data_IF_736101920650
#
_entry.id   IF_736101920650
#
_cell.length_a   1.000
_cell.length_b   1.000
_cell.length_c   1.000
_cell.angle_alpha   90.00
_cell.angle_beta   90.00
_cell.angle_gamma   90.00
#
_symmetry.space_group_name_H-M   'P 1'
#
loop_
_entity.id
_entity.type
_entity.pdbx_description
1 polymer ?
#
# COMPACT_ATOMS: atom_id res chain seq x y z
N UNK A 1 16.17 20.23 16.94
CA UNK A 1 16.11 18.83 16.79
C UNK A 1 15.35 17.76 16.95
N UNK A 2 14.74 18.66 17.63
CA UNK A 2 13.08 17.53 18.00
C UNK A 2 12.40 17.06 16.81
N UNK A 3 12.36 18.88 15.99
CA UNK A 3 11.64 18.15 14.65
C UNK A 3 12.19 17.75 14.02
N UNK A 4 13.61 18.09 13.83
CA UNK A 4 13.77 17.23 12.81
C UNK A 4 14.11 15.55 12.98
N UNK A 5 14.84 15.16 14.03
CA UNK A 5 14.41 13.83 14.43
C UNK A 5 12.69 13.02 14.22
N UNK A 6 11.41 14.16 14.61
CA UNK A 6 10.28 13.95 14.55
C UNK A 6 9.69 13.84 12.67
N UNK A 7 10.79 14.44 11.91
CA UNK A 7 10.77 14.64 9.94
C UNK A 7 11.64 13.56 9.39
N UNK A 8 12.56 12.80 10.38
CA UNK A 8 13.14 11.68 9.74
C UNK A 8 12.85 10.55 10.41
N UNK A 9 11.85 10.40 11.61
CA UNK A 9 11.05 9.15 11.58
C UNK A 9 9.65 9.09 10.74
N UNK A 10 9.33 10.35 9.65
CA UNK A 10 8.16 10.12 9.31
C UNK A 10 8.68 9.85 7.66
N UNK A 11 9.91 9.61 7.79
CA UNK A 11 10.47 9.01 5.92
C UNK A 11 9.46 7.72 5.72
N UNK A 12 8.33 7.76 5.67
CA UNK A 12 7.72 6.74 4.73
C UNK A 12 8.04 5.32 4.55
N UNK A 13 7.61 4.55 5.24
CA UNK A 13 8.12 2.81 4.89
C UNK A 13 7.63 2.60 3.68
N UNK A 14 8.66 2.51 2.71
CA UNK A 14 8.58 1.94 1.56
C UNK A 14 7.40 0.67 0.99
N UNK A 15 6.30 0.27 0.38
CA UNK A 15 5.48 -0.75 0.59
C UNK A 15 6.04 -1.67 -0.36
N UNK A 16 6.90 -1.59 -0.97
CA UNK A 16 7.46 -2.21 -2.26
C UNK A 16 9.09 -2.41 -1.32
N UNK A 17 9.48 -3.05 -0.95
CA UNK A 17 10.83 -2.99 -1.18
C UNK A 17 11.93 -3.69 -1.57
N UNK A 18 12.94 -3.06 -2.31
CA UNK A 18 14.20 -3.77 -3.00
C UNK A 18 14.82 -4.99 -1.62
N UNK A 19 15.48 -5.62 -2.17
CA UNK A 19 16.89 -6.52 -1.05
C UNK A 19 17.79 -6.56 -1.98
N UNK A 20 17.23 -6.88 -3.24
CA UNK A 20 18.78 -6.85 -4.08
C UNK A 20 18.63 -6.18 -5.49
N UNK A 21 19.37 -5.20 -6.12
CA UNK A 21 20.69 -4.93 -5.52
C UNK A 21 20.55 -3.56 -4.67
N UNK A 22 21.95 -4.07 -3.82
CA UNK A 22 22.05 -2.43 -2.96
C UNK A 22 21.84 -1.16 -3.40
N UNK A 23 22.67 -0.89 -4.76
CA UNK A 23 21.88 0.05 -4.93
C UNK A 23 20.51 0.71 -5.47
N UNK A 24 19.28 -0.13 -5.19
CA UNK A 24 18.08 0.10 -5.27
C UNK A 24 17.85 -0.05 -4.12
N UNK A 25 17.80 -0.16 -2.76
CA UNK A 25 17.62 -0.61 -1.66
C UNK A 25 16.61 0.46 -1.11
N UNK A 26 17.35 1.45 -1.08
CA UNK A 26 16.60 2.99 -1.11
C UNK A 26 15.50 3.27 -1.65
N UNK A 27 15.20 2.56 -3.15
CA UNK A 27 14.17 3.33 -4.23
C UNK A 27 13.02 3.76 -3.87
N UNK A 28 12.41 4.37 -3.84
CA UNK A 28 11.19 5.00 -3.63
C UNK A 28 10.14 4.77 -4.80
N UNK A 29 9.92 3.64 -4.63
CA UNK A 29 8.52 2.95 -5.71
C UNK A 29 7.20 3.69 -5.14
N UNK A 30 7.05 4.45 -6.50
CA UNK A 30 5.78 5.09 -6.46
C UNK A 30 4.71 3.64 -6.64
N UNK A 31 3.46 2.96 -6.41
CA UNK A 31 2.78 2.25 -6.31
C UNK A 31 1.20 2.81 -6.20
N UNK A 32 0.17 1.90 -7.50
CA UNK A 32 -1.05 2.21 -7.23
C UNK A 32 -1.80 1.04 -7.10
N UNK A 33 -2.95 0.96 -6.68
CA UNK A 33 -3.66 -0.60 -6.11
C UNK A 33 -4.73 -0.87 -7.61
N UNK A 34 -4.79 -2.51 -7.80
CA UNK A 34 -5.76 -2.81 -8.48
C UNK A 34 -7.13 -3.41 -7.30
N UNK A 35 -8.08 -2.89 -7.51
CA UNK A 35 -9.01 -2.91 -6.73
C UNK A 35 -9.85 -4.56 -6.73
N UNK A 36 -8.64 -5.02 -7.23
CA UNK A 36 -8.83 -6.76 -7.24
C UNK A 36 -7.71 -8.12 -7.04
N UNK A 37 -8.03 -9.36 -6.99
CA UNK A 37 -7.07 -9.85 -6.00
C UNK A 37 -7.21 -9.46 -4.67
N UNK A 38 -5.37 -9.80 -4.21
CA UNK A 38 -5.57 -9.81 -2.59
C UNK A 38 -4.03 -7.97 -2.47
N UNK A 39 -4.64 -8.08 -0.82
CA UNK A 39 -3.64 -6.35 -0.84
C UNK A 39 -1.84 -7.67 -0.24
N UNK A 40 -2.09 -8.74 -0.51
CA UNK A 40 -0.35 -9.61 -0.08
C UNK A 40 -0.81 -9.23 1.83
N UNK A 41 -2.46 -10.10 2.08
CA UNK A 41 -1.69 -10.24 3.75
C UNK A 41 -0.89 -10.61 4.31
N UNK A 42 0.29 -11.04 3.98
CA UNK A 42 1.62 -11.34 4.21
C UNK A 42 2.25 -11.65 2.98
N UNK A 43 3.84 -10.68 3.24
CA UNK A 43 4.59 -10.60 2.26
C UNK A 43 5.07 -11.52 1.26
N UNK A 44 4.75 -11.33 -0.21
CA UNK A 44 5.00 -11.68 -1.39
C UNK A 44 6.16 -11.24 -2.12
N UNK A 45 7.26 -12.01 -2.19
CA UNK A 45 8.21 -11.61 -2.65
C UNK A 45 8.80 -12.59 -4.04
N UNK A 46 9.74 -11.71 -4.70
CA UNK A 46 10.48 -12.62 -5.94
C UNK A 46 11.32 -11.79 -6.84
N UNK A 47 11.82 -12.50 -7.59
CA UNK A 47 12.44 -11.74 -8.51
C UNK A 47 11.35 -11.51 -9.62
N UNK A 48 12.01 -9.95 -10.10
CA UNK A 48 11.38 -9.40 -11.82
C UNK A 48 12.14 -10.31 -12.56
N UNK A 49 10.85 -10.27 -13.68
CA UNK A 49 10.77 -10.83 -14.41
C UNK A 49 9.44 -10.28 -15.35
N UNK A 50 10.33 -9.55 -16.47
CA UNK A 50 9.32 -8.75 -17.21
C UNK A 50 9.42 -10.38 -18.47
N UNK A 51 7.60 -9.68 -18.68
CA UNK A 51 7.36 -10.66 -19.90
C UNK A 51 6.37 -9.61 -20.91
N UNK A 52 6.55 -9.66 -22.39
CA UNK A 52 5.91 -9.28 -23.44
C UNK A 52 4.90 -9.80 -23.73
N UNK A 53 3.25 -9.25 -23.48
CA UNK A 53 1.87 -9.80 -23.63
C UNK A 53 2.05 -9.52 -25.40
N UNK A 54 2.03 -11.21 -25.95
CA UNK A 54 1.10 -10.99 -27.65
C UNK A 54 0.06 -11.45 -27.44
N UNK A 55 -0.81 -10.82 -28.40
CA UNK A 55 -2.28 -10.98 -28.70
C UNK A 55 -3.13 -10.61 -27.35
N UNK A 56 -2.65 -9.80 -26.19
CA UNK A 56 -3.31 -10.35 -25.11
C UNK A 56 -2.72 -11.18 -24.03
N UNK A 57 -2.39 -12.21 -24.25
CA UNK A 57 -1.50 -13.54 -23.76
C UNK A 57 -0.52 -13.82 -23.29
N UNK A 58 0.18 -14.37 -22.06
CA UNK A 58 1.06 -14.42 -21.57
C UNK A 58 1.28 -16.15 -22.15
N UNK A 59 2.33 -16.37 -22.81
CA UNK A 59 2.80 -17.92 -23.40
C UNK A 59 3.55 -18.57 -22.45
N UNK A 60 3.92 -18.23 -21.26
CA UNK A 60 5.30 -18.20 -20.52
C UNK A 60 4.45 -19.04 -18.49
N UNK A 61 5.41 -19.74 -18.73
CA UNK A 61 5.20 -20.89 -17.29
C UNK A 61 6.13 -20.08 -16.43
N UNK A 62 5.29 -18.87 -15.15
CA UNK A 62 5.86 -18.24 -14.45
C UNK A 62 6.25 -19.02 -13.03
N UNK A 63 8.01 -19.19 -13.45
CA UNK A 63 8.50 -19.61 -11.70
C UNK A 63 8.29 -19.32 -10.61
N UNK A 64 8.35 -20.45 -9.46
CA UNK A 64 7.80 -19.94 -8.52
C UNK A 64 8.77 -19.11 -7.37
N UNK A 65 8.40 -17.86 -7.04
CA UNK A 65 9.15 -17.06 -6.52
C UNK A 65 9.59 -15.75 -7.82
N UNK A 66 8.62 -15.42 -8.52
CA UNK A 66 8.88 -14.80 -9.44
C UNK A 66 7.55 -13.29 -9.24
N UNK A 67 8.40 -12.32 -9.13
CA UNK A 67 7.51 -11.35 -9.72
C UNK A 67 7.26 -10.76 -11.14
N UNK A 68 6.11 -10.72 -11.56
CA UNK A 68 5.71 -10.92 -13.15
C UNK A 68 6.28 -9.13 -13.33
N UNK A 69 6.74 -8.43 -14.46
CA UNK A 69 6.52 -6.94 -14.87
C UNK A 69 5.75 -6.86 -16.52
N UNK A 70 4.51 -6.39 -16.20
CA UNK A 70 3.90 -6.75 -17.62
C UNK A 70 3.84 -4.56 -18.34
N UNK A 71 4.24 -4.89 -19.25
CA UNK A 71 3.41 -3.37 -19.73
C UNK A 71 2.07 -3.64 -20.11
N UNK A 72 0.92 -2.97 -20.17
CA UNK A 72 -0.12 -2.96 -20.61
C UNK A 72 -0.55 -2.19 -21.67
N UNK A 73 -0.81 -3.37 -22.51
CA UNK A 73 -1.74 -2.77 -23.92
C UNK A 73 -2.90 -2.07 -23.45
N UNK A 74 -3.39 -0.72 -23.34
CA UNK A 74 -5.27 -0.21 -23.51
C UNK A 74 -6.17 -1.50 -24.50
N UNK A 75 -5.88 -1.96 -25.51
CA UNK A 75 -6.75 -2.51 -26.22
C UNK A 75 -6.41 -3.88 -25.56
N UNK A 76 -6.13 -4.71 -24.25
CA UNK A 76 -6.21 -5.71 -23.44
C UNK A 76 -7.18 -5.49 -22.61
N UNK A 77 -8.01 -6.14 -22.32
CA UNK A 77 -8.25 -6.31 -21.18
C UNK A 77 -7.73 -6.87 -19.93
N UNK A 78 -7.60 -6.00 -18.97
CA UNK A 78 -6.34 -6.40 -18.09
C UNK A 78 -6.96 -7.13 -17.00
N UNK A 79 -7.76 -7.72 -16.69
CA UNK A 79 -8.68 -8.99 -15.81
C UNK A 79 -7.86 -9.87 -15.95
N UNK A 80 -8.28 -10.04 -17.38
CA UNK A 80 -7.90 -11.41 -18.81
C UNK A 80 -6.13 -11.90 -18.41
N UNK A 81 -5.73 -10.83 -18.58
CA UNK A 81 -4.44 -10.93 -18.11
C UNK A 81 -3.36 -11.14 -17.14
N UNK A 82 -3.89 -10.87 -15.99
CA UNK A 82 -3.68 -10.47 -14.67
C UNK A 82 -4.42 -12.19 -13.99
N UNK A 83 -5.65 -12.17 -14.45
CA UNK A 83 -5.81 -13.81 -14.17
C UNK A 83 -5.02 -14.96 -14.97
N UNK A 84 -5.10 -14.72 -16.26
CA UNK A 84 -4.02 -15.75 -16.89
C UNK A 84 -2.25 -15.69 -16.32
N UNK A 85 -2.15 -14.42 -15.91
CA UNK A 85 -0.57 -14.88 -15.25
C UNK A 85 -0.57 -15.69 -13.94
N UNK A 86 -2.09 -14.80 -13.15
CA UNK A 86 -2.03 -15.82 -12.10
C UNK A 86 -2.02 -17.32 -12.12
N UNK A 87 -2.63 -17.89 -12.82
CA UNK A 87 -3.14 -19.12 -13.99
C UNK A 87 -1.71 -19.86 -14.31
N UNK A 88 -0.39 -19.08 -15.01
CA UNK A 88 0.65 -19.22 -15.42
C UNK A 88 1.70 -19.31 -13.95
N UNK A 89 1.24 -19.00 -12.75
CA UNK A 89 2.24 -19.35 -11.20
C UNK A 89 2.42 -17.72 -10.52
N UNK A 90 2.11 -16.52 -11.21
CA UNK A 90 2.63 -15.39 -11.02
C UNK A 90 1.50 -15.26 -9.66
N UNK A 91 2.12 -14.74 -8.46
CA UNK A 91 1.65 -14.11 -6.98
C UNK A 91 1.48 -13.15 -6.83
N UNK A 92 2.50 -12.28 -7.70
CA UNK A 92 2.86 -10.69 -7.71
C UNK A 92 2.98 -10.44 -9.07
N UNK A 93 2.36 -9.55 -9.41
CA UNK A 93 2.41 -8.99 -10.75
C UNK A 93 2.57 -7.20 -10.64
N UNK A 94 3.12 -6.82 -11.66
CA UNK A 94 3.53 -4.95 -11.66
C UNK A 94 3.41 -4.46 -13.11
N UNK A 95 2.21 -3.71 -13.07
CA UNK A 95 1.81 -3.77 -14.11
C UNK A 95 2.18 -2.31 -14.69
N UNK A 96 3.24 -2.03 -15.51
CA UNK A 96 3.83 -0.86 -16.02
C UNK A 96 2.75 0.21 -16.80
N UNK A 97 2.21 1.28 -16.21
CA UNK A 97 2.10 2.27 -16.49
C UNK A 97 2.51 3.75 -16.96
N UNK A 98 2.13 4.07 -18.27
CA UNK A 98 2.50 5.76 -18.92
C UNK A 98 2.31 6.69 -17.64
N UNK A 99 3.61 7.51 -17.52
CA UNK A 99 3.07 8.75 -16.34
C UNK A 99 2.11 9.32 -16.77
N UNK A 100 1.46 9.50 -17.91
CA UNK A 100 0.34 10.14 -18.37
C UNK A 100 -0.98 9.47 -17.42
N UNK A 101 -0.94 8.46 -17.42
CA UNK A 101 -2.02 7.79 -16.18
C UNK A 101 -2.14 8.64 -14.61
N UNK A 102 -2.52 9.63 -14.77
CA UNK A 102 -3.28 10.16 -13.38
C UNK A 102 -3.60 9.42 -12.35
N UNK A 103 -4.13 8.59 -12.22
CA UNK A 103 -4.98 7.14 -11.58
C UNK A 103 -4.35 6.09 -11.68
N UNK A 104 -3.47 5.72 -10.87
CA UNK A 104 -2.68 4.71 -9.72
C UNK A 104 -4.13 3.59 -9.71
N UNK A 105 -5.08 3.69 -9.84
CA UNK A 105 -6.34 2.84 -9.32
C UNK A 105 -6.53 2.40 -10.84
N UNK A 106 -6.72 1.17 -10.45
CA UNK A 106 -7.44 0.34 -11.62
C UNK A 106 -7.99 -0.76 -10.90
N UNK A 107 -9.59 -0.61 -11.82
CA UNK A 107 -11.04 -0.78 -11.35
C UNK A 107 -11.44 -1.53 -12.54
N UNK A 108 -11.49 -2.92 -11.80
CA UNK A 108 -12.61 -4.10 -13.01
C UNK A 108 -13.99 -3.50 -13.17
N UNK A 109 -14.17 -3.64 -14.52
CA UNK A 109 -15.11 -2.71 -15.10
C UNK A 109 -16.50 -4.56 -14.42
N UNK A 110 -16.48 -5.30 -14.81
CA UNK A 110 -17.44 -6.43 -13.60
C UNK A 110 -16.35 -7.05 -12.79
N UNK A 111 -17.18 -7.53 -12.14
CA UNK A 111 -16.99 -8.54 -10.88
C UNK A 111 -17.61 -9.95 -10.84
N UNK A 112 -16.75 -10.86 -10.92
CA UNK A 112 -16.87 -12.19 -11.09
C UNK A 112 -16.36 -12.77 -10.17
N UNK A 113 -16.93 -14.01 -9.10
CA UNK A 113 -15.75 -14.45 -7.97
C UNK A 113 -14.47 -15.54 -8.43
N UNK A 114 -14.23 -15.44 -9.93
CA UNK A 114 -12.92 -15.94 -10.23
C UNK A 114 -11.75 -14.23 -9.72
N UNK A 115 -12.53 -13.26 -9.84
CA UNK A 115 -11.61 -12.55 -9.44
C UNK A 115 -10.90 -12.51 -7.72
N UNK A 116 -10.83 -13.65 -7.33
CA UNK A 116 -10.49 -13.50 -5.84
C UNK A 116 -9.48 -14.41 -5.54
N UNK A 117 -8.69 -14.45 -6.30
CA UNK A 117 -7.21 -15.09 -6.39
C UNK A 117 -6.75 -14.88 -5.81
N UNK A 118 -5.48 -15.64 -5.24
CA UNK A 118 -4.20 -15.07 -4.30
C UNK A 118 -2.91 -14.28 -4.91
N UNK A 119 -3.48 -13.44 -5.95
CA UNK A 119 -2.45 -12.94 -6.68
C UNK A 119 -2.26 -11.24 -6.03
N UNK A 120 -1.28 -10.82 -6.03
CA UNK A 120 -0.98 -9.36 -5.86
C UNK A 120 -1.35 -8.51 -6.95
N UNK A 121 -1.78 -7.23 -8.02
CA UNK A 121 -1.28 -7.06 -8.79
C UNK A 121 -1.44 -4.81 -8.42
N UNK A 122 -0.30 -4.71 -8.85
CA UNK A 122 0.36 -3.40 -8.01
C UNK A 122 0.28 -2.68 -9.65
N UNK A 123 0.24 -1.30 -9.51
CA UNK A 123 0.86 -0.06 -11.06
C UNK A 123 2.07 0.42 -10.40
N UNK A 124 2.81 0.46 -11.31
CA UNK A 124 4.39 1.23 -11.04
C UNK A 124 4.20 2.22 -12.01
N UNK A 125 5.25 3.28 -12.53
CA UNK A 125 5.39 3.75 -13.57
C UNK A 125 6.26 3.34 -14.35
N UNK A 126 6.27 3.34 -15.59
CA UNK A 126 7.30 2.91 -16.34
C UNK A 126 8.61 3.12 -16.08
N UNK A 127 8.79 4.65 -15.80
CA UNK A 127 10.39 4.60 -15.42
C UNK A 127 11.16 3.57 -14.62
N UNK A 128 10.40 3.13 -13.89
CA UNK A 128 11.30 2.84 -12.75
C UNK A 128 11.52 1.14 -13.24
N UNK A 129 11.08 0.95 -14.31
CA UNK A 129 11.52 -0.32 -14.79
C UNK A 129 12.73 0.13 -15.92
N UNK A 130 12.36 0.98 -16.44
CA UNK A 130 13.26 1.27 -18.06
C UNK A 130 14.72 2.13 -17.14
N UNK A 131 14.85 2.46 -15.74
CA UNK A 131 15.79 3.79 -15.31
C UNK A 131 16.14 2.90 -14.40
N UNK A 132 15.69 1.84 -13.83
CA UNK A 132 16.12 0.85 -12.64
C UNK A 132 16.30 -0.48 -12.84
N UNK A 133 14.82 -1.60 -12.66
CA UNK A 133 15.13 -2.60 -13.13
C UNK A 133 16.20 -2.89 -14.31
N UNK A 134 15.64 -2.81 -15.06
CA UNK A 134 16.07 -3.45 -16.48
C UNK A 134 18.17 -2.98 -16.54
N UNK A 135 18.33 -2.09 -15.32
CA UNK A 135 20.21 -2.35 -15.83
C UNK A 135 20.80 -3.42 -14.84
N UNK A 136 19.87 -4.26 -14.35
CA UNK A 136 19.87 -5.45 -13.57
C UNK A 136 19.70 -6.72 -13.96
N UNK A 137 20.51 -8.10 -14.39
CA UNK A 137 20.17 -9.17 -14.07
C UNK A 137 19.11 -9.49 -13.29
N UNK A 138 19.74 -9.24 -12.17
CA UNK A 138 18.67 -9.92 -10.86
C UNK A 138 18.05 -8.77 -10.04
N UNK A 139 16.86 -8.47 -9.86
CA UNK A 139 16.25 -7.41 -9.16
C UNK A 139 15.33 -8.38 -8.10
N UNK A 140 15.72 -8.52 -6.95
CA UNK A 140 14.56 -9.15 -5.99
C UNK A 140 14.03 -7.80 -5.20
N UNK A 141 12.70 -8.33 -5.28
CA UNK A 141 11.86 -7.29 -4.10
C UNK A 141 10.81 -8.17 -3.55
N UNK A 142 10.09 -7.41 -2.27
CA UNK A 142 8.98 -8.04 -1.27
C UNK A 142 8.02 -6.98 -1.95
N UNK A 143 6.46 -7.14 -1.51
CA UNK A 143 5.51 -6.37 -1.08
C UNK A 143 4.40 -7.10 -0.30
N UNK A 144 4.37 -6.17 1.06
CA UNK A 144 2.97 -6.78 1.99
C UNK A 144 2.27 -4.85 2.16
N UNK A 145 1.00 -5.24 1.85
CA UNK A 145 0.37 -4.29 2.33
C UNK A 145 0.80 -3.77 3.42
N UNK A 146 0.97 -2.37 3.89
CA UNK A 146 1.51 -1.97 4.83
C UNK A 146 -0.54 -1.71 6.03
N UNK A 147 -0.68 -2.07 7.45
CA UNK A 147 -1.90 -1.87 7.33
C UNK A 147 -1.35 -0.92 8.65
N UNK A 148 -2.16 -0.06 8.99
CA UNK A 148 -1.91 0.92 9.96
C UNK A 148 -3.48 0.56 11.10
N UNK A 149 -2.32 0.26 12.50
CA UNK A 149 -2.59 -0.55 13.47
C UNK A 149 -3.53 0.58 14.60
N UNK A 150 -4.60 0.25 14.92
CA UNK A 150 -5.43 0.26 16.30
C UNK A 150 -5.80 -1.03 17.54
N UNK A 151 -6.14 -0.28 18.59
CA UNK A 151 -6.74 -1.13 19.71
C UNK A 151 -8.50 -1.32 18.95
N UNK A 152 -9.10 -0.38 18.30
CA UNK A 152 -10.45 -0.38 17.54
C UNK A 152 -10.31 0.18 16.52
N UNK A 153 -10.10 -0.57 15.82
CA UNK A 153 -10.22 -0.04 14.06
C UNK A 153 -11.70 0.34 13.95
N UNK A 154 -10.70 1.74 13.19
CA UNK A 154 -12.05 2.46 12.53
C UNK A 154 -11.96 2.15 11.05
N UNK A 155 -13.43 2.01 11.00
CA UNK A 155 -14.13 1.90 9.50
C UNK A 155 -14.48 2.75 9.09
N UNK A 156 -14.63 3.55 7.49
CA UNK A 156 -15.32 4.11 6.53
C UNK A 156 -15.47 3.64 5.51
N UNK A 157 -17.09 3.20 5.17
CA UNK A 157 -17.84 2.91 3.88
C UNK A 157 -18.02 4.34 3.22
N UNK A 158 -17.35 3.93 1.90
CA UNK A 158 -17.58 5.13 0.85
C UNK A 158 -18.59 4.05 -0.29
N UNK A 159 -19.51 5.38 -0.46
CA UNK A 159 -20.65 4.44 -1.41
C UNK A 159 -20.75 5.79 -2.63
N UNK A 160 -19.74 4.76 -3.49
CA UNK A 160 -19.90 5.42 -4.96
C UNK A 160 -21.38 5.67 -5.88
N UNK A 161 -21.94 4.98 -5.26
CA UNK A 161 -23.16 4.39 -6.11
C UNK A 161 -23.39 3.55 -7.21
N UNK A 162 -21.83 3.01 -7.39
CA UNK A 162 -21.47 1.48 -7.96
C UNK A 162 -22.30 0.59 -7.25
N UNK A 163 -23.58 0.33 -7.66
CA UNK A 163 -24.31 -1.17 -6.98
C UNK A 163 -23.42 -2.14 -7.11
N UNK A 164 -22.65 -2.77 -8.11
CA UNK A 164 -22.51 -3.89 -8.43
C UNK A 164 -21.46 -4.11 -7.83
N UNK A 165 -20.38 -2.76 -7.42
CA UNK A 165 -19.33 -2.88 -6.12
C UNK A 165 -19.86 -2.50 -5.01
N UNK A 166 -21.03 -2.19 -4.79
CA UNK A 166 -21.18 -1.58 -3.07
C UNK A 166 -22.09 -3.40 -2.80
N UNK A 167 -22.24 -3.88 -3.62
CA UNK A 167 -22.98 -5.10 -2.74
C UNK A 167 -21.53 -6.00 -2.57
N UNK A 168 -20.47 -6.38 -3.10
CA UNK A 168 -19.64 -7.13 -2.40
C UNK A 168 -19.01 -6.24 -0.78
N UNK A 169 -18.79 -4.98 -0.96
CA UNK A 169 -18.09 -3.96 -0.26
C UNK A 169 -18.88 -4.40 1.29
N UNK A 170 -20.22 -4.22 1.20
CA UNK A 170 -21.66 -4.44 1.95
C UNK A 170 -21.79 -5.43 2.58
N UNK A 171 -21.64 -6.66 1.56
CA UNK A 171 -21.38 -7.95 2.19
C UNK A 171 -20.03 -8.23 3.17
N UNK A 172 -19.21 -7.39 2.72
CA UNK A 172 -17.78 -7.72 3.76
C UNK A 172 -17.89 -7.07 5.10
N UNK A 173 -18.45 -5.60 5.11
CA UNK A 173 -18.88 -5.17 6.15
C UNK A 173 -19.78 -5.32 7.25
N UNK A 174 -20.38 -6.22 6.75
CA UNK A 174 -21.86 -6.84 7.44
C UNK A 174 -20.95 -8.07 8.26
N UNK A 175 -19.78 -9.01 7.61
CA UNK A 175 -19.20 -9.61 8.02
C UNK A 175 -18.45 -9.38 9.26
N UNK A 176 -17.46 -7.50 9.21
CA UNK A 176 -17.00 -6.96 9.96
C UNK A 176 -17.58 -6.99 11.37
N UNK A 177 -18.87 -5.97 11.41
CA UNK A 177 -20.04 -5.63 12.09
C UNK A 177 -20.62 -6.72 12.60
N UNK A 178 -20.87 -7.91 12.21
CA UNK A 178 -21.77 -8.61 13.07
C UNK A 178 -20.46 -9.51 13.55
N UNK A 179 -19.14 -10.02 13.13
CA UNK A 179 -18.65 -10.60 13.86
C UNK A 179 -17.65 -10.43 15.17
N UNK A 180 -16.96 -9.11 15.01
CA UNK A 180 -16.31 -7.88 16.05
C UNK A 180 -17.26 -7.28 16.28
N UNK A 181 -17.94 -7.05 16.61
CA UNK A 181 -19.09 -6.09 16.97
C UNK A 181 -18.99 -4.37 17.15
N UNK A 182 -18.74 -4.09 16.49
CA UNK A 182 -18.55 -2.79 15.53
C UNK A 182 -18.88 -1.95 16.59
N UNK A 183 -18.54 -1.02 17.39
CA UNK A 183 -19.56 -0.26 18.20
C UNK A 183 -19.57 1.41 16.74
N UNK A 184 -20.79 1.98 16.74
CA UNK A 184 -21.24 2.81 16.14
C UNK A 184 -20.12 4.01 15.86
N UNK A 185 -19.76 4.32 16.70
CA UNK A 185 -18.31 5.40 16.92
C UNK A 185 -17.60 5.02 16.42
N UNK A 186 -16.70 3.82 15.71
CA UNK A 186 -15.78 3.51 15.02
C UNK A 186 -16.33 3.08 13.78
N UNK A 187 -17.93 3.50 12.87
CA UNK A 187 -18.06 3.25 11.82
C UNK A 187 -18.54 4.38 11.21
N UNK A 188 -18.13 4.72 10.23
CA UNK A 188 -18.63 5.73 9.38
C UNK A 188 -19.23 5.60 7.81
N UNK A 189 -20.45 6.45 7.56
CA UNK A 189 -20.44 6.58 6.20
C UNK A 189 -20.19 7.44 5.63
N UNK A 190 -19.71 7.66 4.37
CA UNK A 190 -19.56 8.24 3.70
C UNK A 190 -20.13 8.38 1.63
N UNK A 191 -20.30 9.16 0.88
CA UNK A 191 -20.65 8.87 -0.72
C UNK A 191 -19.40 9.69 -1.80
N UNK A 192 -18.92 9.23 -2.53
CA UNK A 192 -18.09 9.84 -3.06
C UNK A 192 -19.10 10.72 -4.38
N UNK A 193 -18.64 11.65 -4.61
CA UNK A 193 -18.65 12.86 -5.33
C UNK A 193 -18.04 13.96 -5.23
N UNK A 194 -18.17 14.76 -6.73
CA UNK A 194 -17.34 15.66 -6.97
C UNK A 194 -18.33 17.05 -6.79
N UNK A 195 -17.69 17.98 -6.64
CA UNK A 195 -18.12 19.64 -6.25
C UNK A 195 -17.46 20.80 -6.69
N UNK A 196 -17.96 21.64 -7.82
CA UNK A 196 -17.57 22.49 -8.78
C UNK A 196 -18.82 23.98 -8.76
N UNK A 197 -17.92 24.98 -8.70
CA UNK A 197 -18.69 26.22 -8.58
C UNK A 197 -19.06 26.51 -10.30
N UNK A 198 -18.69 25.63 -11.31
CA UNK A 198 -18.85 26.20 -12.65
C UNK A 198 -19.44 24.94 -12.89
N UNK A 199 -20.84 25.44 -13.48
CA UNK A 199 -22.05 24.50 -14.29
C UNK A 199 -21.10 24.10 -15.51
N UNK A 200 -21.35 22.42 -15.95
CA UNK A 200 -20.30 21.74 -16.82
C UNK A 200 -21.52 20.95 -16.99
N UNK A 201 -22.52 20.19 -16.81
CA UNK A 201 -23.48 19.07 -16.85
C UNK A 201 -24.76 19.12 -16.46
N UNK A 202 -25.52 18.79 -17.52
CA UNK A 202 -27.62 18.59 -16.68
C UNK A 202 -27.49 17.40 -16.16
N UNK A 203 -26.39 16.66 -15.37
CA UNK A 203 -26.18 15.45 -14.80
C UNK A 203 -25.95 15.46 -12.96
N UNK A 204 -25.57 16.47 -12.45
CA UNK A 204 -25.57 17.36 -11.48
C UNK A 204 -26.63 17.40 -10.73
N UNK A 205 -26.51 17.74 -9.42
CA UNK A 205 -27.82 18.38 -8.06
C UNK A 205 -26.96 19.67 -7.99
N UNK A 206 -27.81 20.60 -7.88
CA UNK A 206 -27.63 21.97 -7.88
C UNK A 206 -28.08 22.31 -6.45
N UNK A 207 -27.39 22.75 -5.86
CA UNK A 207 -27.43 23.51 -3.96
C UNK A 207 -26.40 24.07 -3.56
N UNK A 208 -27.44 25.32 -3.08
CA UNK A 208 -26.31 26.08 -2.93
C UNK A 208 -25.28 27.24 -3.16
N UNK A 209 -25.26 27.12 -4.90
CA UNK A 209 -24.48 27.55 -5.57
C UNK A 209 -23.10 26.76 -6.35
N UNK A 210 -23.24 25.73 -5.66
CA UNK A 210 -22.42 24.78 -6.31
C UNK A 210 -22.90 23.22 -6.69
N UNK A 211 -22.76 22.42 -8.07
CA UNK A 211 -23.16 21.63 -8.59
C UNK A 211 -22.69 20.18 -7.88
N UNK A 212 -23.42 19.50 -7.48
CA UNK A 212 -22.84 18.22 -6.99
C UNK A 212 -22.84 17.14 -7.93
N UNK A 213 -21.81 15.94 -8.63
CA UNK A 213 -21.78 15.14 -9.28
C UNK A 213 -21.18 14.27 -8.82
N UNK A 214 -22.46 12.63 -8.90
CA UNK A 214 -21.86 11.71 -8.63
C UNK A 214 -21.31 11.00 -10.50
N UNK A 215 -20.36 9.96 -9.92
CA UNK A 215 -20.21 9.47 -11.58
C UNK A 215 -20.67 8.55 -12.09
N UNK A 216 -21.15 9.65 -13.67
CA UNK A 216 -22.30 8.68 -14.04
C UNK A 216 -21.58 7.12 -14.42
N UNK A 217 -22.51 6.13 -14.65
CA UNK A 217 -22.26 4.99 -15.16
C UNK A 217 -23.11 4.29 -16.47
N UNK A 218 -22.57 3.10 -17.48
CA UNK A 218 -22.78 3.41 -18.54
C UNK A 218 -24.72 3.58 -19.06
N UNK A 219 -25.25 3.11 -17.94
CA UNK A 219 -26.68 2.87 -18.37
C UNK A 219 -27.05 4.14 -17.18
N UNK A 220 -26.57 4.67 -16.81
CA UNK A 220 -27.38 5.91 -15.35
C UNK A 220 -26.29 6.47 -15.15
N UNK A 221 -27.43 8.50 -14.90
CA UNK A 221 -26.93 9.27 -15.18
C UNK A 221 -26.54 9.89 -13.50
N UNK A 222 -25.55 10.18 -13.40
CA UNK A 222 -25.07 11.00 -11.88
C UNK A 222 -25.61 11.86 -11.09
N UNK A 223 -26.65 12.15 -11.13
CA UNK A 223 -27.97 13.02 -10.73
C UNK A 223 -28.91 11.81 -9.97
N UNK A 224 -29.03 11.32 -11.10
CA UNK A 224 -30.22 9.97 -10.18
C UNK A 224 -29.16 8.94 -9.16
N UNK A 225 -28.22 8.69 -9.63
CA UNK A 225 -27.26 8.11 -8.56
C UNK A 225 -27.00 8.93 -7.47
N UNK A 226 -26.43 9.77 -7.59
CA UNK A 226 -26.38 10.54 -6.30
C UNK A 226 -27.45 11.03 -5.21
N UNK A 227 -29.06 11.21 -5.71
CA UNK A 227 -29.91 11.71 -5.00
C UNK A 227 -30.47 9.84 -4.35
N UNK A 228 -30.09 8.75 -5.01
CA UNK A 228 -29.92 7.47 -4.51
C UNK A 228 -29.26 7.28 -3.16
N UNK A 229 -28.02 8.02 -3.55
CA UNK A 229 -26.79 8.22 -2.44
C UNK A 229 -27.01 8.85 -1.22
N UNK A 230 -27.86 10.17 -1.57
CA UNK A 230 -27.93 11.09 -0.79
C UNK A 230 -29.63 10.23 0.21
N UNK A 231 -30.58 9.93 -0.30
CA UNK A 231 -31.49 8.99 0.30
C UNK A 231 -31.05 7.79 1.66
N UNK A 232 -29.91 6.87 0.66
CA UNK A 232 -29.36 6.05 1.84
C UNK A 232 -28.52 6.84 2.88
N UNK A 233 -28.05 8.10 2.66
CA UNK A 233 -26.52 8.62 3.85
C UNK A 233 -28.25 9.04 4.77
N UNK A 234 -29.11 9.78 4.38
CA UNK A 234 -30.02 10.54 5.10
C UNK A 234 -30.83 9.28 5.79
N UNK A 235 -31.02 8.07 5.52
CA UNK A 235 -31.48 7.14 6.44
C UNK A 235 -30.84 6.51 7.45
N UNK A 236 -28.74 6.67 7.20
CA UNK A 236 -28.41 6.56 7.95
C UNK A 236 -27.66 7.27 9.26
N UNK A 237 -28.63 8.72 8.72
CA UNK A 237 -28.24 9.71 9.70
C UNK A 237 -29.36 10.04 10.18
N UNK A 238 -30.82 9.23 10.36
CA UNK A 238 -32.16 9.47 10.82
C UNK A 238 -32.29 8.43 11.81
N UNK A 239 -31.31 7.33 11.81
CA UNK A 239 -31.47 6.04 12.90
C UNK A 239 -30.65 6.71 13.79
N UNK A 240 -31.75 6.04 15.21
CA UNK A 240 -30.58 6.39 16.64
C UNK A 240 -29.46 5.51 16.73
N UNK A 241 -28.59 6.55 17.51
CA UNK A 241 -27.53 6.13 17.90
C UNK A 241 -27.25 5.45 18.86
N UNK A 242 -27.65 3.90 18.23
CA UNK A 242 -27.94 2.46 19.51
C UNK A 242 -27.17 1.66 18.26
N UNK A 243 -26.68 0.04 19.28
CA UNK A 243 -25.45 -0.64 18.92
C UNK A 243 -26.26 -0.75 17.68
N UNK A 244 -27.87 -1.55 17.41
CA UNK A 244 -28.61 -1.91 16.48
C UNK A 244 -28.50 -1.22 15.01
N UNK A 245 -28.32 -0.43 15.63
CA UNK A 245 -28.79 0.84 14.07
C UNK A 245 -27.30 0.35 12.50
N UNK A 246 -26.74 0.32 13.16
CA UNK A 246 -25.57 -0.38 12.21
C UNK A 246 -26.18 -1.34 11.24
N UNK A 247 -26.71 -2.34 12.16
CA UNK A 247 -27.05 -3.54 11.42
C UNK A 247 -27.82 -3.24 10.45
N UNK A 248 -29.42 -2.33 11.37
CA UNK A 248 -30.34 -2.42 10.42
C UNK A 248 -30.20 -1.74 9.03
N UNK A 249 -28.89 -0.30 9.24
CA UNK A 249 -28.69 0.13 7.94
C UNK A 249 -27.88 -1.04 6.70
N UNK A 250 -26.84 -1.53 7.17
CA UNK A 250 -26.21 -2.57 6.50
C UNK A 250 -27.36 -3.73 5.69
N UNK A 251 -28.42 -3.67 6.48
CA UNK A 251 -29.51 -4.89 5.85
C UNK A 251 -30.25 -4.04 5.16
N UNK A 252 -30.61 -3.26 5.29
CA UNK A 252 -31.37 -2.43 4.29
C UNK A 252 -30.19 -1.57 2.73
N UNK A 253 -29.02 -1.75 2.94
CA UNK A 253 -28.14 -2.03 1.63
C UNK A 253 -28.43 -3.12 0.78
N UNK A 254 -28.51 -4.22 1.92
CA UNK A 254 -28.68 -5.55 1.06
C UNK A 254 -29.57 -5.53 0.16
N UNK A 255 -30.97 -4.95 0.92
CA UNK A 255 -32.09 -5.86 0.50
C UNK A 255 -32.19 -4.39 -0.99
N UNK A 256 -31.65 -3.61 -0.79
CA UNK A 256 -31.55 -2.28 -1.85
C UNK A 256 -30.90 -2.84 -3.02
N UNK A 257 -30.01 -3.31 -2.96
CA UNK A 257 -28.91 -3.87 -4.40
C UNK A 257 -29.62 -5.03 -4.53
N UNK A 258 -30.21 -5.87 -4.05
CA UNK A 258 -31.13 -7.06 -4.42
C UNK A 258 -32.21 -7.23 -5.01
N UNK A 259 -33.06 -5.82 -4.71
CA UNK A 259 -34.43 -5.25 -5.04
C UNK A 259 -34.45 -4.10 -6.39
N UNK A 260 -33.84 -3.12 -5.74
CA UNK A 260 -33.55 -1.80 -6.56
C UNK A 260 -32.49 -1.91 -7.78
N UNK A 261 -31.57 -3.17 -7.43
CA UNK A 261 -29.95 -2.96 -8.22
C UNK A 261 -29.82 -2.48 -9.44
N UNK A 262 -31.45 -2.94 -10.83
CA UNK A 262 -30.76 -2.75 -11.52
C UNK A 262 -31.31 -1.36 -12.66
N UNK A 263 -32.24 -0.77 -11.81
CA UNK A 263 -32.54 0.85 -12.87
C UNK A 263 -32.26 2.00 -11.99
N UNK A 264 -32.00 1.72 -10.71
CA UNK A 264 -31.83 3.26 -10.04
C UNK A 264 -33.10 3.66 -9.97
N UNK A 265 -34.19 3.23 -9.44
CA UNK A 265 -35.69 3.95 -9.09
C UNK A 265 -35.21 4.03 -8.07
N UNK A 266 -35.69 5.77 -7.86
CA UNK A 266 -35.59 6.22 -6.45
C UNK A 266 -36.44 6.00 -5.61
N UNK A 267 -38.15 5.51 -6.69
CA UNK A 267 -39.34 5.66 -5.65
C UNK A 267 -38.47 4.41 -4.83
N UNK A 268 -37.90 3.19 -5.87
CA UNK A 268 -37.80 1.95 -4.77
C UNK A 268 -36.87 2.06 -3.85
N UNK A 269 -36.29 2.99 -4.02
CA UNK A 269 -35.12 2.98 -2.52
C UNK A 269 -35.66 3.90 -1.54
N UNK A 270 -36.64 4.74 -2.11
CA UNK A 270 -37.11 5.37 -0.93
C UNK A 270 -38.64 4.08 -0.29
N UNK A 271 -39.49 3.09 -1.38
CA UNK A 271 -40.04 2.49 -0.42
C UNK A 271 -39.42 1.53 0.73
N UNK A 272 -38.17 1.03 0.23
CA UNK A 272 -37.04 0.26 0.95
C UNK A 272 -36.64 1.23 2.15
N UNK A 273 -36.39 2.69 2.41
CA UNK A 273 -36.16 3.00 3.67
C UNK A 273 -37.49 3.35 4.25
N UNK A 274 -38.62 3.22 3.73
CA UNK A 274 -39.77 3.53 5.19
C UNK A 274 -39.86 2.17 5.07
N UNK A 275 -39.42 0.72 4.51
CA UNK A 275 -39.72 -0.47 5.37
C UNK A 275 -38.65 -0.78 6.28
N UNK A 276 -37.87 -0.15 6.13
CA UNK A 276 -36.56 -0.35 6.86
C UNK A 276 -36.82 0.87 8.07
N UNK A 277 -37.71 1.35 8.63
CA UNK A 277 -38.11 2.34 9.40
C UNK A 277 -37.51 3.43 9.22
N UNK A 278 -37.12 3.86 8.52
CA UNK A 278 -36.82 5.66 8.10
C UNK A 278 -37.81 6.45 8.05
N UNK A 279 -37.46 7.45 7.57
CA UNK A 279 -39.01 8.55 6.70
C UNK A 279 -37.81 8.59 5.73
N UNK A 280 -38.73 8.86 4.62
CA UNK A 280 -38.52 8.27 2.97
C UNK A 280 -38.12 9.70 1.91
N UNK A 281 -37.67 10.46 2.35
CA UNK A 281 -37.23 11.83 2.46
C UNK A 281 -35.71 11.71 2.54
N UNK A 282 -34.77 12.85 1.57
CA UNK A 282 -33.73 13.30 1.06
C UNK A 282 -32.95 14.60 1.60
N UNK A 283 -31.95 14.35 2.81
CA UNK A 283 -31.41 15.47 3.47
C UNK A 283 -30.57 15.93 2.34
N UNK A 284 -30.72 16.80 2.00
CA UNK A 284 -29.98 17.78 0.63
C UNK A 284 -28.52 18.31 1.57
N UNK A 285 -29.08 18.87 2.90
CA UNK A 285 -27.75 19.42 3.93
C UNK A 285 -26.63 18.29 3.76
N UNK A 286 -26.64 17.11 3.82
CA UNK A 286 -25.97 16.21 3.64
C UNK A 286 -24.38 16.55 2.31
N UNK A 287 -25.08 17.22 1.79
CA UNK A 287 -23.99 17.67 0.70
C UNK A 287 -23.27 18.57 0.79
N UNK A 288 -23.38 18.95 2.21
CA UNK A 288 -22.28 20.08 2.61
C UNK A 288 -21.35 19.15 3.73
N UNK A 289 -21.51 18.29 3.99
CA UNK A 289 -21.42 17.80 5.28
C UNK A 289 -20.46 16.56 4.68
N UNK A 290 -20.50 16.02 3.99
CA UNK A 290 -20.19 14.58 3.27
C UNK A 290 -18.91 15.16 2.63
N UNK A 291 -17.96 14.29 3.33
CA UNK A 291 -16.46 14.40 2.46
C UNK A 291 -16.63 13.96 0.69
N UNK A 292 -16.62 15.11 0.01
CA UNK A 292 -16.59 14.73 -1.34
C UNK A 292 -15.13 14.45 -2.05
N UNK A 293 -15.48 12.97 -2.76
CA UNK A 293 -14.55 12.41 -3.08
C UNK A 293 -14.47 11.91 -4.35
N UNK A 294 -13.33 12.45 -5.22
CA UNK A 294 -13.17 12.53 -6.60
C UNK A 294 -12.53 11.18 -6.57
N UNK A 295 -13.19 9.74 -6.67
CA UNK A 295 -13.09 8.91 -6.73
C UNK A 295 -14.04 7.95 -6.79
N UNK A 296 -13.86 7.33 -8.03
CA UNK A 296 -15.37 6.69 -8.65
C UNK A 296 -15.93 5.73 -8.21
N UNK A 297 -14.89 4.84 -7.39
CA UNK A 297 -15.14 3.58 -6.98
C UNK A 297 -15.49 3.61 -5.31
N UNK A 298 -16.19 2.89 -5.37
CA UNK A 298 -16.79 2.08 -3.74
C UNK A 298 -15.30 1.58 -3.08
N UNK A 299 -15.41 1.83 -1.78
CA UNK A 299 -14.43 0.89 -0.79
C UNK A 299 -14.58 1.15 0.74
N UNK A 300 -13.86 0.60 1.57
CA UNK A 300 -13.26 1.03 2.64
C UNK A 300 -12.05 1.66 3.13
N UNK A 301 -12.23 2.53 3.97
CA UNK A 301 -10.92 3.15 4.39
C UNK A 301 -10.78 2.44 6.19
N UNK A 302 -9.80 1.68 6.28
CA UNK A 302 -9.92 1.09 7.57
C UNK A 302 -8.42 1.83 8.28
N UNK A 303 -8.73 2.46 9.74
CA UNK A 303 -8.11 3.15 10.55
C UNK A 303 -7.26 4.67 9.36
N UNK A 304 -8.10 5.14 8.45
CA UNK A 304 -7.62 6.18 7.80
C UNK A 304 -6.76 5.92 6.60
N UNK A 305 -6.69 4.57 6.46
CA UNK A 305 -5.65 3.96 5.17
C UNK A 305 -7.01 2.82 3.94
N UNK A 306 -6.81 3.43 2.93
CA UNK A 306 -7.59 3.15 1.67
C UNK A 306 -7.92 1.90 1.55
N UNK A 307 -8.77 1.06 1.66
CA UNK A 307 -8.58 -0.24 1.07
C UNK A 307 -9.83 -1.11 0.37
N UNK A 308 -8.98 -1.24 -0.74
CA UNK A 308 -10.16 -1.56 -2.20
C UNK A 308 -10.51 -3.11 -2.43
N UNK A 309 -9.50 -4.46 -1.97
CA UNK A 309 -10.22 -5.15 -1.71
C UNK A 309 -10.99 -6.17 -1.01
N UNK A 310 -12.35 -6.06 -1.55
CA UNK A 310 -13.76 -6.61 -1.23
C UNK A 310 -13.81 -7.75 -0.47
N UNK A 311 -13.26 -8.84 -1.44
CA UNK A 311 -13.02 -10.38 -0.33
C UNK A 311 -11.82 -10.66 0.40
N UNK A 312 -10.91 -9.10 0.82
CA UNK A 312 -10.25 -9.35 1.97
C UNK A 312 -10.08 -8.38 3.16
N UNK A 313 -11.58 -7.75 3.29
CA UNK A 313 -12.23 -6.90 4.15
C UNK A 313 -12.34 -7.12 5.36
N UNK A 314 -12.54 -8.76 5.49
CA UNK A 314 -12.63 -8.99 6.97
C UNK A 314 -10.63 -9.57 7.64
N UNK A 315 -10.30 -10.15 7.07
CA UNK A 315 -8.79 -10.39 6.72
C UNK A 315 -8.13 -8.71 6.74
N UNK A 316 -8.97 -7.91 6.23
CA UNK A 316 -7.81 -6.35 6.44
C UNK A 316 -8.08 -5.82 7.40
N UNK A 317 -9.29 -5.83 8.21
CA UNK A 317 -9.91 -5.35 8.83
C UNK A 317 -9.23 -6.39 10.42
N UNK A 318 -8.84 -7.27 10.47
CA UNK A 318 -8.49 -8.15 11.48
C UNK A 318 -6.55 -7.76 11.49
N UNK A 319 -6.10 -7.52 10.34
CA UNK A 319 -4.33 -6.98 10.06
C UNK A 319 -4.93 -5.58 10.63
N UNK A 320 -5.76 -4.95 10.99
CA UNK A 320 -5.63 -3.47 11.63
C UNK A 320 -6.17 -3.63 13.71
N UNK A 321 -5.76 -4.73 13.67
CA UNK A 321 -5.65 -4.33 15.36
C UNK A 321 -3.93 -4.77 15.39
N UNK A 322 -3.82 -4.00 16.80
CA UNK A 322 -2.74 -4.26 17.43
C UNK A 322 -2.08 -5.30 18.18
N UNK A 323 -3.36 -6.30 18.52
CA UNK A 323 -3.84 -7.58 19.05
C UNK A 323 -5.17 -7.81 18.66
N UNK A 324 -4.14 -9.32 17.47
CA UNK A 324 -5.48 -9.42 16.05
C UNK A 324 -6.27 -10.44 17.33
N UNK A 325 -7.54 -10.37 16.88
CA UNK A 325 -9.06 -11.06 17.74
C UNK A 325 -8.63 -12.61 17.33
N UNK A 326 -9.24 -13.33 18.18
CA UNK A 326 -9.03 -15.01 18.51
C UNK A 326 -9.65 -15.55 16.86
N UNK A 327 -10.62 -14.64 16.80
CA UNK A 327 -11.83 -15.32 15.47
C UNK A 327 -11.17 -14.87 14.27
N UNK A 328 -10.58 -14.11 13.89
CA UNK A 328 -9.62 -13.43 12.61
C UNK A 328 -8.59 -15.02 12.33
N UNK A 329 -9.14 -14.52 10.48
CA UNK A 329 -8.90 -15.17 9.51
C UNK A 329 -7.12 -15.64 9.95
N UNK A 330 -6.54 -17.15 9.68
CA UNK A 330 -5.67 -17.56 9.82
C UNK A 330 -4.83 -18.21 8.38
N UNK A 331 -3.52 -18.22 8.35
CA UNK A 331 -3.03 -18.43 7.00
C UNK A 331 -2.24 -19.59 7.04
N UNK A 332 -2.18 -20.13 8.36
CA UNK A 332 -2.23 -21.83 8.55
C UNK A 332 -3.02 -22.17 9.89
N UNK A 333 -2.71 -23.70 10.08
CA UNK A 333 -3.40 -23.88 11.62
C UNK A 333 -3.53 -23.17 12.83
N UNK A 334 -2.37 -22.70 12.75
CA UNK A 334 -1.87 -21.71 14.00
C UNK A 334 -1.19 -20.59 13.87
N UNK A 335 -1.44 -19.99 12.69
CA UNK A 335 -0.46 -18.38 11.88
C UNK A 335 -1.66 -17.81 11.78
N UNK A 336 -1.64 -16.59 12.19
CA UNK A 336 -2.30 -15.38 11.73
C UNK A 336 -0.93 -15.10 10.46
N UNK A 337 -1.95 -13.93 9.23
CA UNK A 337 -1.58 -13.51 8.19
C UNK A 337 -0.04 -12.56 8.96
N UNK A 338 -0.21 -11.68 9.75
CA UNK A 338 0.69 -10.56 10.12
C UNK A 338 1.81 -11.47 11.07
N UNK A 339 2.80 -11.33 11.27
CA UNK A 339 3.74 -11.74 11.74
C UNK A 339 4.96 -10.76 11.89
N UNK A 340 4.88 -9.69 11.96
CA UNK A 340 5.79 -8.73 11.99
C UNK A 340 7.00 -8.47 13.00
N UNK A 341 6.03 -9.06 14.42
CA UNK A 341 6.82 -8.81 15.77
C UNK A 341 7.39 -10.62 16.11
N UNK A 342 7.55 -11.42 15.18
CA UNK A 342 8.20 -12.47 15.62
C UNK A 342 9.46 -12.48 14.20
N UNK A 343 10.56 -12.17 15.08
CA UNK A 343 12.03 -12.63 14.27
C UNK A 343 12.53 -13.75 14.22
N UNK A 344 11.93 -15.11 14.10
CA UNK A 344 11.96 -16.14 14.36
C UNK A 344 11.40 -16.90 13.24
N UNK A 345 12.03 -17.55 12.45
CA UNK A 345 11.33 -18.71 11.88
C UNK A 345 10.38 -19.58 12.32
N UNK A 346 8.84 -19.79 12.82
CA UNK A 346 8.10 -20.72 12.89
C UNK A 346 7.60 -21.49 11.89
N UNK A 347 8.44 -22.67 12.24
CA UNK A 347 8.15 -24.20 11.09
C UNK A 347 6.51 -24.26 10.71
N UNK A 348 5.41 -23.68 11.75
CA UNK A 348 4.15 -24.02 10.93
C UNK A 348 3.43 -22.87 10.45
N UNK A 349 4.61 -22.18 10.50
CA UNK A 349 4.23 -20.53 9.66
C UNK A 349 4.65 -20.42 7.95
N UNK A 350 5.34 -21.62 7.96
CA UNK A 350 6.86 -21.81 7.13
C UNK A 350 5.69 -22.04 5.45
N UNK A 351 5.05 -21.25 4.97
CA UNK A 351 3.84 -21.52 4.09
C UNK A 351 4.50 -20.45 2.99
N UNK A 352 3.91 -20.66 1.68
CA UNK A 352 3.35 -19.00 1.18
C UNK A 352 2.58 -18.66 1.52
N UNK A 353 1.45 -18.89 2.12
CA UNK A 353 0.18 -18.16 2.81
C UNK A 353 0.46 -17.65 3.82
N UNK A 354 1.41 -18.20 4.18
CA UNK A 354 2.10 -16.65 5.79
C UNK A 354 3.36 -16.30 5.09
N UNK A 355 3.58 -15.90 4.03
CA UNK A 355 4.61 -15.16 3.68
C UNK A 355 5.64 -15.85 4.49
N UNK A 356 6.18 -17.07 4.52
CA UNK A 356 7.11 -17.85 5.00
C UNK A 356 7.67 -17.24 6.89
N UNK A 357 6.48 -17.40 7.68
CA UNK A 357 6.80 -16.42 8.89
C UNK A 357 7.44 -15.17 8.44
N UNK A 358 6.69 -14.12 7.89
CA UNK A 358 7.28 -13.06 7.53
C UNK A 358 8.34 -12.70 6.46
N UNK A 359 8.92 -13.64 5.98
CA UNK A 359 10.17 -13.69 5.56
C UNK A 359 11.16 -14.43 6.36
N UNK A 360 11.39 -14.56 7.53
CA UNK A 360 11.90 -14.87 8.61
C UNK A 360 12.43 -16.28 8.08
N UNK A 361 11.67 -17.44 7.53
CA UNK A 361 12.20 -18.96 7.52
C UNK A 361 12.93 -18.49 6.06
N UNK A 362 13.23 -17.28 5.39
CA UNK A 362 14.03 -17.26 4.09
C UNK A 362 15.24 -16.37 4.75
N UNK A 363 15.67 -16.32 5.91
CA UNK A 363 16.71 -15.89 6.24
C UNK A 363 17.86 -17.46 6.35
N UNK A 364 19.29 -17.10 5.80
CA UNK A 364 20.27 -17.94 6.14
C UNK A 364 20.89 -17.89 7.49
N UNK A 365 21.22 -18.81 8.46
CA UNK A 365 21.46 -18.24 9.66
C UNK A 365 22.90 -18.05 9.39
N UNK A 366 23.59 -18.58 8.37
CA UNK A 366 25.05 -19.01 7.80
C UNK A 366 25.45 -17.35 7.49
N UNK A 367 25.16 -16.50 6.78
CA UNK A 367 25.17 -15.36 5.91
C UNK A 367 24.06 -14.30 6.60
N UNK A 368 23.51 -14.55 7.31
CA UNK A 368 22.47 -13.20 8.02
C UNK A 368 21.61 -12.45 6.49
N UNK A 369 21.59 -13.19 5.71
CA UNK A 369 20.97 -12.21 4.57
C UNK A 369 19.78 -13.48 3.79
N UNK A 370 18.75 -13.26 2.96
CA UNK A 370 17.95 -14.10 2.63
C UNK A 370 18.35 -15.54 1.47
N UNK A 371 18.37 -16.22 1.61
CA UNK A 371 19.03 -17.52 0.46
C UNK A 371 18.69 -16.92 -0.77
N UNK A 372 17.81 -16.19 -1.23
CA UNK A 372 17.69 -15.88 -2.70
C UNK A 372 18.72 -14.84 -3.05
N UNK A 373 19.30 -14.04 -1.98
CA UNK A 373 19.93 -13.12 -2.38
C UNK A 373 21.39 -14.09 -1.98
N UNK A 374 21.66 -14.86 -2.42
CA UNK A 374 22.96 -15.68 -1.94
C UNK A 374 23.19 -16.35 -3.82
N UNK A 375 24.77 -16.03 -4.11
CA UNK A 375 24.54 -15.85 -5.78
C UNK A 375 23.57 -15.39 -6.64
N UNK A 376 23.18 -14.50 -6.30
CA UNK A 376 22.15 -13.60 -7.01
C UNK A 376 22.98 -12.85 -8.25
N UNK A 377 24.41 -13.14 -8.06
CA UNK A 377 24.89 -12.39 -8.97
C UNK A 377 25.38 -10.65 -9.30
N UNK A 378 24.84 -10.39 -7.62
CA UNK A 378 24.64 -9.50 -7.27
C UNK A 378 25.67 -8.81 -5.62
N UNK A 379 26.92 -8.49 -5.71
CA UNK A 379 27.47 -8.20 -4.11
C UNK A 379 26.45 -7.24 -3.12
N UNK A 380 25.88 -7.75 -2.66
CA UNK A 380 24.63 -7.28 -1.67
C UNK A 380 25.61 -7.20 0.00
N UNK A 381 25.71 -5.64 0.31
CA UNK A 381 26.30 -5.80 1.87
C UNK A 381 25.42 -6.78 2.91
N UNK A 382 24.43 -7.23 2.82
CA UNK A 382 23.88 -8.19 3.55
C UNK A 382 24.47 -9.38 3.70
N UNK A 383 25.04 -9.52 2.53
CA UNK A 383 25.39 -11.17 2.14
C UNK A 383 26.98 -10.88 1.61
N UNK A 384 28.02 -9.72 2.37
CA UNK A 384 29.07 -9.88 2.37
C UNK A 384 30.33 -10.95 2.14
N UNK A 385 29.83 -12.05 2.96
CA UNK A 385 30.70 -13.32 3.07
C UNK A 385 30.63 -13.80 1.19
N UNK A 386 29.54 -13.44 0.60
CA UNK A 386 29.18 -14.31 -0.63
C UNK A 386 30.50 -13.92 -1.67
N UNK A 387 30.27 -15.04 -2.51
CA UNK A 387 31.20 -15.13 -4.02
C UNK A 387 31.14 -13.71 -5.07
N UNK A 388 29.83 -13.36 -4.83
CA UNK A 388 29.80 -12.47 -5.56
C UNK A 388 30.35 -11.18 -5.02
N UNK A 389 30.52 -10.98 -4.09
CA UNK A 389 31.47 -9.73 -3.03
C UNK A 389 32.90 -9.77 -3.23
N UNK A 390 33.40 -11.40 -3.69
CA UNK A 390 34.95 -11.40 -3.57
C UNK A 390 36.03 -10.56 -4.93
N UNK A 391 35.48 -9.84 -5.44
CA UNK A 391 35.72 -9.14 -6.60
C UNK A 391 36.27 -7.92 -6.71
N UNK A 392 36.76 -6.70 -5.71
CA UNK A 392 37.20 -5.79 -6.31
C UNK A 392 38.47 -5.26 -5.53
N UNK A 393 39.38 -6.17 -5.79
CA UNK A 393 40.87 -5.98 -5.17
C UNK A 393 41.96 -6.58 -6.49
N UNK A 394 41.75 -6.79 -7.65
CA UNK A 394 42.01 -6.63 -8.84
C UNK A 394 41.65 -6.29 -10.02
N UNK A 395 41.89 -5.37 -10.67
CA UNK A 395 42.66 -5.19 -12.35
C UNK A 395 42.06 -3.84 -12.46
N UNK A 396 43.88 -3.13 -11.86
CA UNK A 396 44.21 -1.73 -12.85
C UNK A 396 44.84 -2.15 -14.45
N UNK A 397 44.30 -1.53 -15.20
CA UNK A 397 44.97 -1.73 -16.44
C UNK A 397 45.15 -2.97 -17.36
N UNK A 398 44.94 -2.87 -18.50
CA UNK A 398 45.10 -3.79 -19.74
C UNK A 398 44.09 -4.67 -20.83
N UNK A 399 43.11 -3.65 -21.45
CA UNK A 399 43.89 -3.73 -22.70
C UNK A 399 44.12 -5.25 -23.17
N UNK A 400 43.13 -5.60 -23.88
CA UNK A 400 42.92 -6.46 -24.86
C UNK A 400 43.98 -6.79 -25.90
N UNK A 401 45.18 -7.59 -25.88
CA UNK A 401 45.79 -8.39 -27.11
C UNK A 401 46.01 -9.61 -26.87
N UNK A 402 45.47 -10.13 -28.12
CA UNK A 402 46.09 -11.59 -27.89
C UNK A 402 47.15 -11.97 -28.43
N UNK A 403 48.35 -12.60 -27.92
CA UNK A 403 49.07 -14.06 -28.70
C UNK A 403 49.62 -14.84 -27.69
N UNK A 404 49.01 -15.84 -27.70
CA UNK A 404 49.72 -17.53 -27.91
C UNK A 404 51.49 -17.36 -27.53
N UNK A 405 52.17 -18.50 -26.99
CA UNK A 405 53.34 -19.22 -27.00
C UNK A 405 53.27 -19.75 -25.66
N UNK A 406 53.42 -21.17 -26.23
CA UNK A 406 54.04 -21.91 -24.97
C UNK A 406 55.56 -22.26 -24.05
N UNK A 407 55.83 -22.66 -23.18
CA UNK A 407 56.89 -23.03 -22.49
C UNK A 407 56.89 -23.88 -20.70
N UNK A 408 57.24 -24.67 -20.72
CA UNK A 408 57.60 -25.77 -19.91
C UNK A 408 58.80 -24.88 -18.64
N UNK A 409 58.83 -25.38 -17.92
CA UNK A 409 59.47 -25.94 -16.52
C UNK A 409 59.55 -25.32 -15.21
N UNK A 410 60.11 -25.66 -13.81
CA UNK A 410 60.53 -26.22 -12.87
C UNK A 410 60.74 -25.51 -12.29
N UNK A 411 60.44 -25.24 -11.03
CA UNK A 411 60.90 -25.53 -9.56
C UNK A 411 61.12 -24.51 -8.62
N UNK A 412 60.65 -24.40 -7.46
CA UNK A 412 61.53 -24.31 -6.21
C UNK A 412 61.77 -22.60 -5.41
N UNK A 413 61.12 -22.46 -4.77
CA UNK A 413 62.09 -21.16 -3.70
C UNK A 413 60.78 -20.83 -2.89
N UNK A 414 61.53 -20.95 -1.48
CA UNK A 414 60.69 -20.46 -0.29
C UNK A 414 61.06 -19.31 0.39
N UNK A 415 60.59 -18.49 1.16
CA UNK A 415 59.99 -17.39 1.34
C UNK A 415 59.07 -16.47 2.28
N UNK A 416 59.39 -16.85 3.66
CA UNK A 416 58.89 -16.08 4.61
C UNK A 416 58.56 -14.67 4.49
N UNK A 417 57.50 -14.10 5.40
CA UNK A 417 56.90 -13.39 6.28
C UNK A 417 56.90 -11.98 5.39
N UNK A 418 55.94 -10.71 5.76
CA UNK A 418 56.20 -9.98 6.43
C UNK A 418 54.40 -9.42 6.91
N UNK A 419 53.65 -9.66 8.07
CA UNK A 419 52.58 -8.93 8.69
C UNK A 419 53.35 -7.20 8.95
N UNK A 420 52.44 -6.27 8.69
CA UNK A 420 52.20 -5.01 10.11
C UNK A 420 52.73 -3.78 9.19
N UNK A 421 51.88 -2.84 8.53
CA UNK A 421 51.73 -1.78 9.16
C UNK A 421 50.59 -0.84 8.57
N UNK A 422 49.49 -0.96 8.27
CA UNK A 422 48.73 0.12 7.87
C UNK A 422 47.21 0.40 8.70
N UNK A 423 47.07 -0.32 9.91
CA UNK A 423 46.05 0.56 10.67
C UNK A 423 46.23 1.53 11.60
N UNK A 424 47.30 2.12 12.02
CA UNK A 424 47.52 3.27 13.12
C UNK A 424 46.47 4.72 12.93
N UNK A 425 46.50 4.91 11.07
CA UNK A 425 46.23 6.22 10.48
C UNK A 425 44.83 6.55 10.84
N UNK A 426 43.53 5.98 10.92
CA UNK A 426 42.02 6.03 10.75
C UNK A 426 41.34 6.29 12.44
N UNK A 427 42.55 6.07 13.22
CA UNK A 427 41.80 6.34 15.02
C UNK A 427 41.71 7.81 15.08
N UNK A 428 43.11 8.63 14.76
CA UNK A 428 43.15 9.69 14.80
C UNK A 428 42.23 10.85 13.92
N UNK A 429 41.68 10.49 12.82
CA UNK A 429 40.82 10.92 12.18
C UNK A 429 39.70 11.12 12.35
N UNK A 430 38.85 10.03 12.80
CA UNK A 430 37.75 9.90 13.94
C UNK A 430 37.54 11.55 15.20
N UNK A 431 38.68 11.00 15.57
CA UNK A 431 38.63 11.84 17.26
C UNK A 431 38.70 13.55 16.89
N UNK A 432 39.41 13.71 15.79
CA UNK A 432 39.49 15.29 15.27
C UNK A 432 37.71 15.92 14.40
N UNK A 433 36.83 15.05 14.26
CA UNK A 433 34.96 15.35 13.58
C UNK A 433 34.43 15.79 14.38
N UNK A 434 34.73 14.49 15.65
CA UNK A 434 33.82 14.35 16.97
C UNK A 434 33.61 16.04 17.71
N UNK A 435 35.35 16.97 17.57
CA UNK A 435 35.45 17.73 18.37
C UNK A 435 35.00 19.03 17.60
N UNK A 436 35.27 19.35 16.27
CA UNK A 436 34.68 20.34 15.85
C UNK A 436 32.85 20.17 15.36
N UNK A 437 32.04 18.52 15.59
CA UNK A 437 30.55 18.71 15.68
C UNK A 437 29.51 19.20 16.71
N UNK A 438 31.03 19.04 18.04
CA UNK A 438 30.73 19.40 19.60
C UNK A 438 30.52 21.23 19.42
N UNK A 439 31.69 21.53 19.10
CA UNK A 439 31.97 23.07 19.17
C UNK A 439 30.77 23.74 18.06
N UNK A 440 29.97 23.44 17.56
CA UNK A 440 29.29 24.24 16.69
C UNK A 440 28.07 24.15 16.87
N UNK A 441 27.71 22.95 17.52
CA UNK A 441 26.01 22.64 17.74
C UNK A 441 25.72 23.01 19.21
N UNK A 442 26.60 23.18 20.26
CA UNK A 442 26.53 23.44 21.43
C UNK A 442 26.18 25.07 21.38
N UNK A 443 27.01 25.91 20.95
CA UNK A 443 26.48 27.59 20.92
C UNK A 443 25.25 27.70 19.40
N UNK A 444 25.07 26.96 18.79
CA UNK A 444 23.98 27.19 17.98
C UNK A 444 22.44 27.20 18.87
N UNK A 445 22.34 25.91 19.80
CA UNK A 445 21.33 25.90 20.39
C UNK A 445 21.23 26.42 21.64
N UNK A 446 22.61 27.09 21.95
CA UNK A 446 22.32 28.11 23.08
C UNK A 446 21.59 29.30 23.14
N UNK A 447 21.90 30.15 21.39
CA UNK A 447 21.34 30.96 20.66
C UNK A 447 20.07 30.68 20.34
N UNK A 448 19.66 29.90 19.90
CA UNK A 448 18.19 29.14 19.53
C UNK A 448 17.44 29.19 20.86
N UNK A 449 17.87 28.74 22.04
CA UNK A 449 16.87 28.39 23.60
C UNK A 449 16.90 30.31 24.20
N UNK A 450 17.80 31.27 23.79
CA UNK A 450 17.76 32.49 23.88
C UNK A 450 16.98 33.26 23.13
N UNK A 451 16.69 33.06 21.82
CA UNK A 451 15.80 33.41 20.77
C UNK A 451 14.34 32.94 21.39
N UNK A 452 13.75 31.66 21.58
CA UNK A 452 12.52 31.25 22.05
C UNK A 452 12.40 32.01 23.22
N UNK A 453 13.47 32.22 24.25
CA UNK A 453 12.89 32.54 25.92
C UNK A 453 12.47 34.16 25.74
N UNK A 454 13.15 34.51 24.45
CA UNK A 454 12.99 36.32 24.21
C UNK A 454 11.72 36.44 23.44
N UNK A 455 11.06 35.70 22.37
CA UNK A 455 9.62 35.29 21.72
C UNK A 455 8.64 35.00 22.72
N UNK A 456 8.42 34.24 23.61
CA UNK A 456 7.48 34.06 24.58
C UNK A 456 7.58 34.99 25.90
N UNK A 457 8.91 35.73 26.11
CA UNK A 457 8.89 36.43 26.86
C UNK A 457 7.66 37.87 26.32
N UNK A 458 8.12 38.02 25.07
CA UNK A 458 7.30 39.44 24.30
C UNK A 458 5.96 39.25 24.16
N UNK A 459 5.44 37.73 23.73
CA UNK A 459 4.38 37.35 23.58
C UNK A 459 3.29 36.98 25.30
N UNK A 460 4.09 36.87 26.36
CA UNK A 460 3.57 37.10 27.89
C UNK A 460 3.12 38.65 27.84
N UNK A 461 4.36 39.70 27.83
CA UNK A 461 3.87 41.01 27.32
C UNK A 461 2.90 42.03 26.78
N UNK A 462 2.48 41.15 25.35
CA UNK A 462 1.30 41.37 24.75
C UNK A 462 -0.05 40.38 25.19
N UNK A 463 0.21 39.72 26.28
CA UNK A 463 -1.07 39.17 27.07
C UNK A 463 -1.60 39.92 27.85
N UNK A 464 -0.58 40.11 29.08
CA UNK A 464 -0.83 40.93 29.84
C UNK A 464 -1.33 42.64 29.65
N UNK A 465 -1.01 43.19 27.93
CA UNK A 465 -1.53 44.45 28.09
C UNK A 465 -3.24 44.88 27.81
N UNK A 466 -3.15 43.76 26.91
CA UNK A 466 -4.33 43.19 26.75
C UNK A 466 -5.97 42.80 27.88
N UNK A 467 -5.23 42.30 28.95
CA UNK A 467 -5.80 42.31 29.77
C UNK A 467 -5.95 43.79 30.85
N UNK A 468 -5.50 44.78 30.22
CA UNK A 468 -5.91 46.06 30.98
C UNK A 468 -6.34 46.89 30.39
N UNK A 469 -7.65 46.88 29.34
CA UNK A 469 -8.32 47.61 28.52
C UNK A 469 -9.78 46.70 28.40
N UNK A 470 -10.01 45.62 29.63
CA UNK A 470 -11.13 45.66 30.41
C UNK A 470 -12.21 46.09 31.27
#
# INVERSE_FOLDING_TARGET
>A
MLLLIFFLSNLCESVIKVHSPDELRDLGIPYGFANFGNPALSPKYGRIQYDSLSECKLNVNIPKNTVLVLYWDNNCILKDILYRSYSSGANLILILASESDKLFNITASYYTDDMYEDFTALVIPFYIYSEYFSKYKNVWISYEFDYKKSNNPQVELILSGNRNQEAFIVKGAKTIVKNYKIAESYFKINIAYTSTARNTDLDCIEYQENYYCAHSLSSFRGKLILENLLTSLTFYKSLPKVDHSLHIFIEYLQEMYTKCGEDYDIDCNINLVIKSGGLGNIDMDLLLSAKGLNDPDSHLVINGKYFPWWNSIESGYCLSYNQIPSLCPKCSTKCYYEVKFIKNCISDCNTTSCGYSNMECLISPLHFCYYFMLNDGNCNSECSLEEDCSGENNNDSGQENNESSQGNSESSGNGQNTQEKKSLNTRNQIENEGIVLISVIIPSTLVMLVVILYISKQILKGAEQNNQVG
#
